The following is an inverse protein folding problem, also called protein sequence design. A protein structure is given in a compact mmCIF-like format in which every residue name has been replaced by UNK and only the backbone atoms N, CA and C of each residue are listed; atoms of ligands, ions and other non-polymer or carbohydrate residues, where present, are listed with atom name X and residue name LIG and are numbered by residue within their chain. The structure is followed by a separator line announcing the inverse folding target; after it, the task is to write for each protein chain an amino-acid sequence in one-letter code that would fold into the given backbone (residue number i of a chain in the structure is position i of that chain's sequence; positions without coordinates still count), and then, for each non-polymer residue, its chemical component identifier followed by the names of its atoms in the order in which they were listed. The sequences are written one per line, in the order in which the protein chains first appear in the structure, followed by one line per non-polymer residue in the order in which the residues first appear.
data_IF_787048935488
#
_entry.id   IF_787048935488
#
_cell.length_a   1.000
_cell.length_b   1.000
_cell.length_c   1.000
_cell.angle_alpha   90.00
_cell.angle_beta   90.00
_cell.angle_gamma   90.00
#
_symmetry.space_group_name_H-M   'P 1'
#
loop_
_entity.id
_entity.type
_entity.pdbx_description
1 polymer ?
#
# COMPACT_ATOMS: atom_id res chain seq x y z
N UNK A 1 -2.69 -22.33 11.58
CA UNK A 1 -4.36 -21.92 11.62
C UNK A 1 -3.94 -20.54 11.74
N UNK A 2 -4.15 -19.82 10.25
CA UNK A 2 -4.18 -18.56 10.59
C UNK A 2 -5.57 -17.87 11.10
N UNK A 3 -5.38 -17.36 12.05
CA UNK A 3 -6.32 -16.41 12.84
C UNK A 3 -7.39 -15.44 11.92
N UNK A 4 -8.32 -15.20 11.81
CA UNK A 4 -8.76 -14.72 11.30
C UNK A 4 -9.15 -13.32 12.55
N UNK A 5 -8.30 -11.90 11.34
CA UNK A 5 -8.10 -10.54 12.16
C UNK A 5 -9.34 -9.95 12.78
N UNK A 6 -10.25 -10.29 12.36
CA UNK A 6 -11.70 -9.85 13.15
C UNK A 6 -12.22 -10.67 14.24
N UNK A 7 -11.10 -11.30 14.53
CA UNK A 7 -11.75 -12.47 16.24
C UNK A 7 -10.50 -12.02 17.13
N UNK A 8 -9.59 -10.93 16.71
CA UNK A 8 -8.61 -10.69 17.67
C UNK A 8 -9.49 -8.92 18.23
N UNK A 9 -9.28 -8.67 19.43
CA UNK A 9 -10.19 -7.48 19.93
C UNK A 9 -9.67 -6.15 19.63
N UNK A 10 -8.26 -6.08 19.10
CA UNK A 10 -7.59 -5.19 18.49
C UNK A 10 -8.15 -4.43 17.44
N UNK A 11 -9.10 -5.33 16.41
CA UNK A 11 -9.19 -4.84 15.34
C UNK A 11 -10.78 -4.98 15.20
N UNK A 12 -10.95 -3.86 14.89
CA UNK A 12 -12.30 -3.03 13.80
C UNK A 12 -12.51 -3.52 12.57
N UNK A 13 -13.65 -3.44 11.73
CA UNK A 13 -13.80 -4.10 10.69
C UNK A 13 -14.77 -3.11 9.90
N UNK A 14 -14.33 -2.28 8.67
CA UNK A 14 -14.87 -1.69 7.42
C UNK A 14 -15.10 -2.47 6.69
N UNK A 15 -16.48 -2.76 6.55
CA UNK A 15 -16.49 -3.15 4.72
C UNK A 15 -16.85 -2.06 3.87
N UNK A 16 -16.14 -2.09 3.02
CA UNK A 16 -16.10 -0.79 2.02
C UNK A 16 -16.74 -1.08 0.41
N UNK A 17 -17.62 -2.13 0.55
CA UNK A 17 -18.22 -2.65 -0.48
C UNK A 17 -17.57 -2.54 -1.59
N UNK A 18 -18.50 -2.70 -3.24
CA UNK A 18 -17.92 -3.11 -4.25
C UNK A 18 -18.06 -1.86 -4.53
N UNK A 19 -16.58 -1.49 -5.91
CA UNK A 19 -16.09 -0.77 -6.22
C UNK A 19 -15.84 -0.94 -7.74
N UNK A 20 -16.59 0.00 -9.10
CA UNK A 20 -16.19 -0.65 -10.32
C UNK A 20 -14.98 0.10 -10.50
N UNK A 21 -14.22 -0.58 -11.40
CA UNK A 21 -12.67 -0.14 -11.74
C UNK A 21 -12.71 1.20 -13.04
N UNK A 22 -11.83 2.24 -12.75
CA UNK A 22 -11.65 3.16 -13.51
C UNK A 22 -10.30 2.59 -14.91
N UNK A 23 -11.22 2.46 -15.93
CA UNK A 23 -9.97 2.17 -16.95
C UNK A 23 -9.13 2.78 -17.66
N UNK A 24 -7.88 2.09 -17.32
CA UNK A 24 -6.26 2.67 -17.81
C UNK A 24 -6.03 4.00 -16.80
N UNK A 25 -6.58 4.30 -15.77
CA UNK A 25 -6.33 5.26 -14.80
C UNK A 25 -4.37 5.41 -14.50
N UNK A 26 -4.04 4.06 -14.62
CA UNK A 26 -2.32 4.25 -13.95
C UNK A 26 -1.82 3.75 -15.33
N UNK A 27 -2.52 3.84 -16.47
CA UNK A 27 -1.16 3.44 -17.49
C UNK A 27 -2.54 2.19 -18.33
N UNK A 28 -1.86 1.76 -19.72
CA UNK A 28 -2.44 0.53 -20.38
C UNK A 28 -2.44 -0.10 -19.34
N UNK A 29 -3.64 -1.36 -19.25
CA UNK A 29 -4.13 -2.10 -18.56
C UNK A 29 -4.31 -2.04 -17.17
N UNK A 30 -3.55 -0.67 -16.30
CA UNK A 30 -3.84 -0.49 -14.76
C UNK A 30 -5.10 0.07 -14.93
N UNK A 31 -5.75 -0.32 -13.88
CA UNK A 31 -7.45 -0.13 -13.86
C UNK A 31 -7.37 0.52 -12.15
N UNK A 32 -7.76 1.38 -12.03
CA UNK A 32 -8.09 2.23 -10.38
C UNK A 32 -9.77 2.10 -10.02
N UNK A 33 -9.29 1.29 -8.68
CA UNK A 33 -10.44 1.33 -7.71
C UNK A 33 -10.08 1.99 -6.81
N UNK A 34 -11.17 3.07 -6.42
CA UNK A 34 -11.17 4.37 -5.46
C UNK A 34 -12.65 3.63 -3.95
N UNK A 35 -11.72 3.72 -2.73
CA UNK A 35 -12.79 3.21 -2.07
C UNK A 35 -12.84 4.57 -0.93
N UNK A 36 -13.52 5.12 -0.68
CA UNK A 36 -14.15 6.48 -0.03
C UNK A 36 -14.57 6.51 0.91
N UNK A 37 -15.36 4.61 1.65
CA UNK A 37 -15.69 4.45 2.23
C UNK A 37 -14.89 4.80 3.82
N UNK A 38 -13.21 4.61 3.62
CA UNK A 38 -12.66 4.64 4.20
C UNK A 38 -12.65 5.99 5.28
N UNK A 39 -13.41 7.15 4.81
CA UNK A 39 -13.67 8.01 5.65
C UNK A 39 -14.17 8.06 6.81
N UNK A 40 -14.94 6.49 7.34
CA UNK A 40 -15.82 6.54 8.04
C UNK A 40 -14.66 5.84 9.40
N UNK A 41 -13.01 5.84 8.93
CA UNK A 41 -12.43 5.00 10.05
C UNK A 41 -11.30 6.75 10.29
N UNK A 42 -11.58 6.75 11.94
CA UNK A 42 -10.72 8.10 12.40
C UNK A 42 -9.23 8.00 11.88
N UNK A 43 -9.21 8.94 11.11
CA UNK A 43 -7.60 9.34 11.35
C UNK A 43 -6.46 8.17 10.42
N UNK A 44 -7.62 8.00 9.40
CA UNK A 44 -7.50 6.66 8.51
C UNK A 44 -6.14 6.99 7.79
N UNK A 45 -5.94 8.38 7.14
CA UNK A 45 -4.58 9.06 6.88
C UNK A 45 -3.32 8.50 7.39
N UNK A 46 -3.25 8.56 8.65
CA UNK A 46 -2.21 8.36 9.68
C UNK A 46 -1.68 6.70 9.97
N UNK A 47 -2.80 5.85 9.48
CA UNK A 47 -2.55 4.71 10.04
C UNK A 47 -1.56 4.04 8.83
N UNK A 48 -0.78 2.65 9.52
CA UNK A 48 0.36 2.27 9.05
C UNK A 48 -0.08 1.08 8.59
N UNK A 49 -0.20 0.53 6.74
CA UNK A 49 -0.75 -0.61 6.57
C UNK A 49 0.19 -1.88 6.96
N UNK A 50 -0.72 -3.22 7.58
CA UNK A 50 0.67 -4.25 8.07
C UNK A 50 0.89 -3.94 9.72
N UNK A 51 0.65 -2.92 10.30
CA UNK A 51 0.39 -2.29 11.65
C UNK A 51 -0.30 -1.73 12.12
N UNK A 52 -1.33 -0.95 11.37
CA UNK A 52 -2.42 -0.42 12.07
C UNK A 52 -3.87 -0.68 11.34
N UNK A 53 -3.27 -1.30 10.24
CA UNK A 53 -4.39 -1.78 9.38
C UNK A 53 -3.97 -2.63 8.50
N UNK A 54 -5.20 -3.54 8.25
CA UNK A 54 -5.02 -4.58 7.00
C UNK A 54 -6.23 -4.53 5.86
N UNK A 55 -5.45 -5.20 4.48
CA UNK A 55 -7.15 -4.95 3.54
C UNK A 55 -6.94 -6.60 3.25
N UNK A 56 -8.28 -6.47 3.26
CA UNK A 56 -9.14 -8.28 2.51
C UNK A 56 -9.82 -7.18 1.34
N UNK A 57 -9.46 -8.26 -0.09
CA UNK A 57 -9.97 -7.82 -0.69
C UNK A 57 -10.46 -9.53 -1.44
N UNK A 58 -11.87 -9.30 -1.82
CA UNK A 58 -12.60 -10.73 -2.46
C UNK A 58 -13.44 -10.16 -3.25
N UNK A 59 -13.75 -10.94 -4.27
CA UNK A 59 -14.99 -11.24 -5.23
C UNK A 59 -15.87 -11.18 -4.36
N UNK A 60 -16.98 -10.11 -5.28
CA UNK A 60 -18.41 -10.08 -4.89
C UNK A 60 -19.37 -10.61 -5.49
N UNK A 61 -19.49 -11.19 -6.53
CA UNK A 61 -20.42 -12.33 -7.40
C UNK A 61 -19.90 -12.86 -8.71
N UNK A 62 -18.65 -13.32 -9.19
CA UNK A 62 -18.65 -13.69 -10.18
C UNK A 62 -17.51 -15.19 -9.86
N UNK A 63 -18.13 -16.51 -10.18
CA UNK A 63 -16.49 -17.49 -10.67
C UNK A 63 -16.45 -17.23 -11.90
N UNK A 64 -14.69 -16.69 -11.15
CA UNK A 64 -13.55 -16.62 -12.38
C UNK A 64 -12.55 -17.86 -12.08
N UNK A 65 -12.43 -19.13 -12.35
CA UNK A 65 -11.51 -19.89 -12.64
C UNK A 65 -10.21 -19.44 -13.00
N UNK A 66 -8.88 -19.47 -12.19
CA UNK A 66 -7.73 -19.22 -12.20
C UNK A 66 -7.72 -17.73 -12.89
N UNK A 67 -7.58 -16.40 -12.07
CA UNK A 67 -7.39 -15.16 -12.43
C UNK A 67 -6.80 -14.75 -11.04
N UNK A 68 -5.34 -14.73 -10.76
CA UNK A 68 -4.58 -14.01 -9.65
C UNK A 68 -4.96 -12.20 -9.74
N UNK A 69 -5.55 -12.12 -8.92
CA UNK A 69 -6.23 -10.43 -8.62
C UNK A 69 -4.70 -9.83 -8.61
N UNK A 70 -4.25 -9.51 -9.32
CA UNK A 70 -3.02 -9.40 -9.63
C UNK A 70 -3.09 -7.09 -9.18
N UNK A 71 -3.89 -7.08 -7.84
CA UNK A 71 -4.12 -6.28 -7.03
C UNK A 71 -2.83 -5.48 -6.45
N UNK A 72 -2.38 -4.00 -6.99
CA UNK A 72 -1.15 -3.23 -5.51
C UNK A 72 -2.10 -2.15 -4.79
N UNK A 73 -1.31 -1.67 -4.26
CA UNK A 73 -2.30 -0.71 -3.27
C UNK A 73 -1.01 0.79 -3.88
N UNK A 74 -1.60 1.34 -3.90
CA UNK A 74 -1.37 2.98 -4.62
C UNK A 74 -1.25 3.68 -3.57
N UNK A 75 -2.57 4.48 -2.63
CA UNK A 75 -2.38 5.22 -1.90
C UNK A 75 -3.14 4.86 -0.98
N UNK A 76 -2.88 5.64 0.14
CA UNK A 76 -4.08 6.14 1.48
C UNK A 76 -4.58 7.79 2.16
N UNK A 77 -5.77 8.20 2.56
CA UNK A 77 -5.67 9.32 3.33
C UNK A 77 -6.66 9.26 3.78
N UNK A 78 -7.29 10.05 4.88
CA UNK A 78 -8.70 10.24 5.92
C UNK A 78 -9.48 10.25 4.84
N UNK A 79 -9.65 10.47 3.17
CA UNK A 79 -10.90 10.07 2.55
C UNK A 79 -11.01 9.25 1.49
N UNK A 80 -9.88 8.79 1.05
CA UNK A 80 -9.88 7.51 -0.05
C UNK A 80 -8.64 6.44 -0.14
N UNK A 81 -8.77 5.55 -0.11
CA UNK A 81 -7.91 4.28 -0.42
C UNK A 81 -8.09 3.64 -1.79
N UNK A 82 -6.87 3.85 -2.78
CA UNK A 82 -6.77 3.79 -3.73
C UNK A 82 -5.85 2.72 -4.12
N UNK A 83 -6.47 1.48 -5.27
CA UNK A 83 -6.19 0.35 -5.69
C UNK A 83 -5.52 0.40 -6.79
N UNK A 84 -4.88 -0.61 -7.99
CA UNK A 84 -4.73 -0.74 -8.98
C UNK A 84 -4.69 -2.42 -9.38
N UNK A 85 -5.19 -2.60 -10.19
CA UNK A 85 -5.15 -4.07 -11.23
C UNK A 85 -4.58 -4.27 -12.05
N UNK A 86 -3.92 -5.13 -12.47
CA UNK A 86 -3.03 -5.08 -13.96
C UNK A 86 -4.39 -6.06 -14.81
N UNK A 87 -4.74 -7.09 -14.32
CA UNK A 87 -5.82 -7.64 -14.61
C UNK A 87 -7.47 -7.67 -14.24
N UNK A 88 -7.55 -6.08 -14.16
CA UNK A 88 -8.72 -5.50 -14.11
C UNK A 88 -10.30 -6.24 -14.16
N UNK A 89 -10.17 -6.89 -12.10
CA UNK A 89 -11.41 -6.86 -12.38
C UNK A 89 -12.71 -6.10 -12.54
N UNK A 90 -13.81 -5.95 -13.19
CA UNK A 90 -14.96 -5.17 -13.47
C UNK A 90 -15.37 -4.92 -12.27
N UNK A 91 -15.23 -4.89 -10.81
CA UNK A 91 -15.18 -4.50 -9.68
C UNK A 91 -14.57 -5.45 -8.75
N UNK A 92 -14.38 -4.54 -7.31
CA UNK A 92 -13.55 -4.96 -5.97
C UNK A 92 -14.34 -4.70 -5.34
N UNK A 93 -14.12 -5.91 -4.13
CA UNK A 93 -14.91 -5.41 -2.81
C UNK A 93 -13.69 -5.95 -1.95
N UNK A 94 -13.77 -4.47 -0.82
CA UNK A 94 -12.94 -4.58 -0.03
C UNK A 94 -12.78 -4.58 1.70
N UNK A 95 -12.73 -5.23 2.34
CA UNK A 95 -12.59 -4.92 3.77
C UNK A 95 -11.29 -4.57 4.41
N UNK A 96 -11.63 -3.29 5.21
CA UNK A 96 -10.49 -3.03 5.97
C UNK A 96 -10.66 -3.46 7.47
N UNK A 97 -9.32 -3.89 7.77
CA UNK A 97 -9.22 -3.94 9.36
C UNK A 97 -8.58 -2.89 10.12
N UNK A 98 -8.66 -2.57 11.04
CA UNK A 98 -8.10 -1.49 11.58
C UNK A 98 -8.22 -1.29 12.86
N UNK A 99 -6.64 -1.21 14.05
CA UNK A 99 -6.61 -0.83 15.38
C UNK A 99 -7.70 0.45 15.99
N UNK A 100 -8.83 -0.03 16.46
CA UNK A 100 -9.82 0.83 17.30
C UNK A 100 -9.56 0.97 18.65
N UNK A 101 -8.66 0.18 19.24
CA UNK A 101 -8.40 -0.20 20.95
C UNK A 101 -7.29 0.87 21.21
N UNK A 102 -6.73 1.72 20.45
CA UNK A 102 -5.56 2.99 20.60
C UNK A 102 -5.81 3.78 19.85
N UNK A 103 -5.75 5.28 20.02
CA UNK A 103 -5.81 6.47 19.61
C UNK A 103 -4.64 6.52 18.68
N UNK A 104 -5.09 6.62 17.78
CA UNK A 104 -4.27 7.35 16.20
C UNK A 104 -3.93 8.55 16.09
N UNK A 105 -3.20 9.01 16.14
CA UNK A 105 -2.70 10.69 15.88
C UNK A 105 -3.48 10.63 15.14
N UNK A 106 -4.11 12.71 14.82
CA UNK A 106 -4.51 13.12 13.39
C UNK A 106 -3.68 13.38 12.64
N UNK A 107 -3.49 13.39 11.02
CA UNK A 107 -2.52 13.05 10.44
C UNK A 107 -1.78 14.55 10.31
N UNK A 108 -2.03 15.33 10.71
CA UNK A 108 -1.49 16.99 10.98
C UNK A 108 -0.51 17.09 12.17
N UNK A 109 -0.71 16.10 13.13
CA UNK A 109 -0.29 15.91 14.62
C UNK A 109 1.53 15.99 14.83
N UNK A 110 1.89 15.01 14.13
CA UNK A 110 3.07 14.73 14.22
C UNK A 110 3.92 13.32 12.93
N UNK A 111 3.35 13.59 12.04
CA UNK A 111 4.25 12.70 10.98
C UNK A 111 4.58 13.62 9.58
N UNK A 112 5.51 13.77 9.78
CA UNK A 112 6.52 14.54 8.59
C UNK A 112 6.93 13.01 7.54
N UNK A 113 6.84 13.23 6.31
CA UNK A 113 6.96 12.43 5.80
C UNK A 113 8.21 12.70 4.29
N UNK A 114 9.20 12.18 3.74
CA UNK A 114 9.93 12.19 2.77
C UNK A 114 9.92 11.41 2.24
N UNK A 115 9.64 12.00 0.25
CA UNK A 115 9.94 10.76 -1.06
C UNK A 115 11.49 11.14 -0.98
N UNK A 116 11.65 9.56 -1.36
CA UNK A 116 13.26 8.78 -1.99
C UNK A 116 13.30 8.24 -3.53
N UNK A 117 13.00 8.85 -4.58
CA UNK A 117 13.59 8.44 -5.84
C UNK A 117 14.47 7.21 -5.91
N UNK A 118 14.01 6.03 -6.44
CA UNK A 118 14.59 4.90 -5.91
C UNK A 118 14.84 4.42 -7.38
N UNK A 119 16.21 4.25 -7.95
CA UNK A 119 16.27 3.60 -9.45
C UNK A 119 15.84 2.34 -9.92
N UNK A 120 15.46 2.21 -10.40
CA UNK A 120 15.03 0.48 -11.05
C UNK A 120 16.11 -0.21 -11.26
N UNK A 121 16.01 -1.24 -10.73
CA UNK A 121 17.56 -2.73 -11.01
C UNK A 121 18.16 -2.70 -10.04
N UNK A 122 17.97 -1.77 -8.86
CA UNK A 122 19.55 -2.12 -7.74
C UNK A 122 18.53 -3.19 -6.61
N UNK A 123 19.35 -4.43 -6.64
CA UNK A 123 18.90 -5.68 -5.71
C UNK A 123 18.27 -5.20 -4.31
N UNK A 124 18.82 -4.52 -3.56
CA UNK A 124 18.60 -3.84 -2.53
C UNK A 124 18.62 -2.21 -2.35
N UNK A 125 17.64 -1.54 -1.85
CA UNK A 125 18.09 -0.25 -1.18
C UNK A 125 17.59 0.24 -0.20
N UNK A 126 18.50 0.92 0.91
CA UNK A 126 18.34 1.09 2.29
C UNK A 126 18.25 2.25 2.12
N UNK A 127 17.52 3.11 2.66
CA UNK A 127 17.06 4.30 3.31
C UNK A 127 17.42 4.25 4.98
N UNK A 128 18.43 4.85 5.51
CA UNK A 128 18.42 5.42 7.03
C UNK A 128 17.69 6.23 7.78
N UNK A 129 17.51 5.73 8.78
CA UNK A 129 16.71 7.23 9.62
C UNK A 129 17.69 8.39 9.75
N UNK A 130 19.20 8.37 9.41
CA UNK A 130 20.36 9.08 9.24
C UNK A 130 19.86 9.80 8.06
N UNK A 131 19.52 9.48 7.13
CA UNK A 131 19.23 10.46 5.61
C UNK A 131 18.14 11.01 5.77
N UNK A 132 17.31 11.14 6.84
CA UNK A 132 16.06 12.22 6.72
C UNK A 132 16.47 13.36 8.12
N UNK A 133 16.47 14.32 7.70
CA UNK A 133 16.71 15.20 8.45
C UNK A 133 16.09 15.70 9.51
N UNK A 134 15.80 15.84 11.00
CA UNK A 134 15.33 16.11 12.06
C UNK A 134 14.11 14.78 12.35
N UNK A 135 14.45 13.54 11.51
CA UNK A 135 13.40 12.30 11.95
C UNK A 135 14.27 11.78 13.19
N UNK A 136 13.34 11.34 14.12
CA UNK A 136 13.54 10.43 15.57
C UNK A 136 13.45 9.47 15.64
N UNK A 137 12.36 8.95 14.59
CA UNK A 137 12.23 7.57 14.11
C UNK A 137 11.69 7.72 13.01
N UNK A 138 11.42 6.28 12.27
CA UNK A 138 10.31 6.26 11.08
C UNK A 138 9.32 4.91 11.52
N UNK A 139 8.32 5.58 11.49
CA UNK A 139 7.18 4.79 11.60
C UNK A 139 6.66 4.37 10.50
N UNK A 140 6.77 4.62 9.21
CA UNK A 140 6.38 3.72 8.65
C UNK A 140 6.65 3.69 6.85
N UNK A 141 6.78 3.10 5.76
CA UNK A 141 7.65 3.02 4.44
C UNK A 141 6.52 2.79 3.63
N UNK A 142 6.45 3.38 2.17
CA UNK A 142 5.91 2.41 1.24
C UNK A 142 5.72 3.12 -0.03
N UNK A 143 5.46 2.47 -1.00
CA UNK A 143 5.44 2.54 -2.63
C UNK A 143 4.42 3.56 -2.81
N UNK A 144 4.45 4.65 -3.44
CA UNK A 144 3.79 5.90 -3.67
C UNK A 144 3.62 5.70 -5.12
N UNK A 145 4.64 5.53 -6.25
CA UNK A 145 4.41 5.47 -7.61
C UNK A 145 5.66 4.02 -7.93
N UNK A 146 5.26 3.87 -9.46
CA UNK A 146 6.05 3.00 -9.35
C UNK A 146 6.33 2.86 -11.38
N UNK A 147 7.38 3.26 -11.75
CA UNK A 147 7.60 3.24 -13.34
C UNK A 147 7.85 2.19 -13.98
N UNK A 148 7.32 2.81 -15.07
CA UNK A 148 6.76 2.01 -16.22
C UNK A 148 7.28 0.64 -16.56
N UNK A 149 8.62 0.62 -16.99
CA UNK A 149 9.51 -0.32 -17.40
C UNK A 149 10.14 -1.20 -16.51
N UNK A 150 9.46 -2.40 -16.20
CA UNK A 150 9.79 -3.74 -15.28
C UNK A 150 9.01 -4.19 -14.18
N UNK A 151 9.04 -5.42 -14.43
CA UNK A 151 8.41 -6.44 -13.58
C UNK A 151 8.87 -6.70 -12.66
N UNK A 152 9.64 -5.95 -11.72
CA UNK A 152 10.45 -6.31 -10.57
C UNK A 152 9.50 -6.53 -9.29
N UNK A 153 9.26 -7.53 -8.57
CA UNK A 153 8.47 -7.83 -7.31
C UNK A 153 9.11 -6.80 -6.28
N UNK A 154 8.48 -5.81 -5.85
CA UNK A 154 8.85 -5.08 -4.98
C UNK A 154 8.60 -4.92 -3.58
N UNK A 155 9.51 -5.18 -2.87
CA UNK A 155 9.17 -5.37 -1.17
C UNK A 155 9.92 -4.12 -0.60
N UNK A 156 8.75 -3.31 0.55
CA UNK A 156 9.03 -2.81 1.63
C UNK A 156 9.19 -2.71 3.00
N UNK A 157 10.05 -3.05 3.41
CA UNK A 157 10.01 -2.92 5.05
C UNK A 157 10.33 -2.12 5.75
N UNK A 158 10.11 -1.90 6.79
CA UNK A 158 10.95 -0.95 7.59
C UNK A 158 10.98 -1.47 9.14
N UNK A 159 11.95 -0.66 9.29
CA UNK A 159 12.39 -0.62 11.47
C UNK A 159 12.03 0.75 11.81
N UNK A 160 12.48 0.99 13.33
CA UNK A 160 12.01 2.63 13.61
C UNK A 160 13.50 3.33 12.88
N UNK A 161 14.46 2.21 12.70
CA UNK A 161 15.93 3.10 11.87
C UNK A 161 16.42 2.94 10.41
N UNK A 162 14.90 2.08 9.75
CA UNK A 162 15.81 1.90 8.33
C UNK A 162 14.65 1.11 7.59
N UNK A 163 14.18 1.28 6.64
CA UNK A 163 13.77 1.03 5.37
C UNK A 163 14.70 0.20 4.59
N UNK A 164 14.14 -0.74 4.21
CA UNK A 164 14.74 -1.97 3.15
C UNK A 164 13.66 -2.03 1.75
N UNK A 165 13.97 -2.08 0.90
CA UNK A 165 13.62 -1.75 -0.53
C UNK A 165 14.58 -3.07 -1.29
N UNK A 166 13.58 -4.01 -1.30
CA UNK A 166 13.93 -5.22 -2.03
C UNK A 166 13.39 -5.29 -3.20
N UNK A 167 13.96 -5.70 -4.38
CA UNK A 167 13.50 -6.04 -5.98
C UNK A 167 13.86 -7.03 -6.52
N UNK A 168 13.23 -8.05 -6.30
CA UNK A 168 12.72 -9.34 -7.11
C UNK A 168 13.07 -9.43 -8.59
N UNK A 169 14.17 -9.71 -8.64
CA UNK A 169 14.33 -9.98 -10.07
C UNK A 169 13.68 -11.02 -10.69
N UNK A 170 12.60 -10.91 -10.93
CA UNK A 170 12.00 -12.22 -11.87
C UNK A 170 13.13 -12.43 -12.92
N UNK A 171 12.81 -13.92 -13.35
CA UNK A 171 13.71 -14.39 -14.20
C UNK A 171 13.68 -13.55 -15.71
N UNK A 172 13.02 -12.64 -16.02
CA UNK A 172 12.69 -12.14 -17.02
C UNK A 172 13.46 -10.95 -17.29
N UNK A 173 14.69 -11.51 -18.10
CA UNK A 173 16.01 -10.45 -18.48
C UNK A 173 15.21 -9.57 -19.23
N UNK A 174 14.20 -8.45 -18.43
CA UNK A 174 13.98 -7.61 -18.89
C UNK A 174 14.49 -6.33 -17.91
N UNK A 175 15.31 -5.55 -18.36
CA UNK A 175 16.28 -4.23 -18.08
C UNK A 175 15.05 -3.53 -17.39
N UNK A 176 15.23 -3.42 -15.98
CA UNK A 176 14.08 -2.60 -15.65
C UNK A 176 14.34 -1.07 -15.39
N UNK A 177 13.59 -0.24 -16.24
CA UNK A 177 14.00 1.18 -16.73
C UNK A 177 13.52 2.03 -15.78
N UNK A 178 13.22 3.18 -14.51
CA UNK A 178 12.38 3.90 -14.30
C UNK A 178 13.00 4.43 -13.23
N UNK A 179 11.96 5.15 -12.25
CA UNK A 179 12.04 5.38 -11.02
C UNK A 179 10.96 5.04 -10.32
N UNK A 180 11.33 4.43 -9.34
CA UNK A 180 9.89 4.02 -8.10
C UNK A 180 10.22 5.57 -6.95
N UNK A 181 9.07 5.69 -6.66
CA UNK A 181 9.05 6.37 -5.23
C UNK A 181 8.32 6.06 -4.06
N UNK A 182 9.65 5.86 -2.82
CA UNK A 182 8.87 5.79 -1.69
C UNK A 182 9.33 6.55 -0.82
N UNK A 183 7.72 6.37 0.00
CA UNK A 183 7.25 7.50 1.15
C UNK A 183 7.82 6.86 2.24
N UNK A 184 8.49 7.85 2.81
CA UNK A 184 9.15 7.36 4.74
C UNK A 184 8.37 8.32 5.54
N UNK A 185 7.53 7.95 6.54
CA UNK A 185 6.63 8.69 7.30
C UNK A 185 7.75 8.24 8.49
N UNK A 186 7.66 10.04 9.31
CA UNK A 186 8.59 9.78 10.28
C UNK A 186 7.91 10.93 11.20
N UNK A 187 8.77 10.89 12.52
CA UNK A 187 8.49 11.70 13.68
C UNK A 187 9.78 11.94 14.62
#
# INVERSE_FOLDING_TARGET
MRKKLAESPEYSSLDCGNVDFKEHEFGQWHHGYHFTKVSEIPNFGSMVHGKDFFIEVYNGGTNQENVGIGVSYVKHSNSELVMTSVNGLKSLNVKVYYISNRAIPSPSSFLKSVDFTIASGTATKNILLSDITDAGEIVCAGLVSRGWEGWNALNVTYTTESVTITFSTSNNSGNAYGSEIVRVWYR
#
